data_IF_505397877453
#
_entry.id   IF_505397877453
#
_cell.length_a   1.000
_cell.length_b   1.000
_cell.length_c   1.000
_cell.angle_alpha   90.00
_cell.angle_beta   90.00
_cell.angle_gamma   90.00
#
_symmetry.space_group_name_H-M   'P 1'
#
loop_
_entity.id
_entity.type
_entity.pdbx_description
1 polymer ?
#
# COMPACT_ATOMS: atom_id res chain seq x y z
N UNK A 1 41.95 4.83 -12.62
CA UNK A 1 41.22 4.21 -11.65
C UNK A 1 39.57 4.97 -12.01
N UNK A 2 38.86 3.12 -12.22
CA UNK A 2 38.14 3.88 -12.73
C UNK A 2 36.88 4.46 -12.01
N UNK A 3 36.18 5.70 -11.33
CA UNK A 3 35.23 5.71 -10.86
C UNK A 3 34.07 5.29 -11.44
N UNK A 4 33.22 4.22 -10.02
CA UNK A 4 31.78 3.51 -10.49
C UNK A 4 30.68 4.58 -10.60
N UNK A 5 29.75 4.21 -11.72
CA UNK A 5 28.97 5.51 -11.40
C UNK A 5 27.75 4.74 -10.20
N UNK A 6 27.41 6.26 -9.75
CA UNK A 6 26.57 5.91 -8.71
C UNK A 6 25.18 5.22 -8.83
N UNK A 7 24.33 4.80 -7.79
CA UNK A 7 22.85 3.77 -7.87
C UNK A 7 22.17 4.91 -8.97
N UNK A 8 21.19 4.83 -10.03
CA UNK A 8 20.09 5.99 -10.36
C UNK A 8 19.23 6.50 -9.52
N UNK A 9 19.62 7.93 -9.12
CA UNK A 9 19.08 8.38 -8.58
C UNK A 9 17.32 8.50 -8.72
N UNK A 10 16.47 8.17 -7.94
CA UNK A 10 14.93 7.84 -8.31
C UNK A 10 15.13 9.70 -8.49
N UNK A 11 13.86 9.71 -10.03
CA UNK A 11 13.97 10.68 -10.59
C UNK A 11 13.14 11.74 -9.79
N UNK A 12 13.18 12.24 -8.62
CA UNK A 12 11.64 12.82 -7.88
C UNK A 12 11.35 13.39 -9.29
N UNK A 13 9.83 12.43 -9.50
CA UNK A 13 9.02 13.10 -10.76
C UNK A 13 8.19 14.83 -9.80
N UNK A 14 7.99 15.92 -10.70
CA UNK A 14 7.31 16.82 -10.25
C UNK A 14 6.18 16.48 -9.09
N UNK A 15 6.43 16.30 -8.01
CA UNK A 15 5.39 15.61 -7.34
C UNK A 15 3.93 16.77 -7.15
N UNK A 16 2.82 16.50 -8.60
CA UNK A 16 1.63 16.96 -8.84
C UNK A 16 1.17 17.48 -7.73
N UNK A 17 0.06 17.72 -7.00
CA UNK A 17 -0.64 18.13 -6.08
C UNK A 17 -1.34 16.83 -5.59
N UNK A 18 -1.39 16.59 -4.63
CA UNK A 18 -2.28 15.34 -3.68
C UNK A 18 -3.32 14.75 -4.57
N UNK A 19 -3.42 14.11 -5.38
CA UNK A 19 -4.65 13.58 -6.04
C UNK A 19 -4.48 14.11 -7.55
N UNK A 20 -3.46 14.61 -8.19
CA UNK A 20 -2.96 15.13 -9.15
C UNK A 20 -2.33 14.50 -10.06
N UNK A 21 -1.54 13.65 -9.74
CA UNK A 21 -0.58 12.69 -10.74
C UNK A 21 -1.60 11.70 -11.83
N UNK A 22 -1.01 11.21 -12.75
CA UNK A 22 -1.63 9.87 -13.29
C UNK A 22 -1.33 8.35 -12.61
N UNK A 23 -0.21 8.56 -11.94
CA UNK A 23 0.14 7.54 -10.64
C UNK A 23 -0.15 7.66 -9.67
N UNK A 24 -0.10 7.19 -8.56
CA UNK A 24 -0.20 7.00 -7.15
C UNK A 24 0.17 6.04 -6.31
N UNK A 25 0.97 6.21 -5.22
CA UNK A 25 1.13 4.81 -4.44
C UNK A 25 0.49 4.46 -3.22
N UNK A 26 -0.72 3.92 -2.90
CA UNK A 26 -1.31 3.95 -1.71
C UNK A 26 -1.18 2.46 -0.80
N UNK A 27 -1.06 2.20 0.62
CA UNK A 27 -1.25 0.76 1.31
C UNK A 27 -2.93 0.83 0.46
N UNK A 28 -3.06 -0.60 0.23
CA UNK A 28 -4.66 -1.14 0.26
C UNK A 28 -4.95 -2.39 0.86
N UNK A 29 -5.60 -2.41 2.16
CA UNK A 29 -6.19 -3.36 2.65
C UNK A 29 -7.62 -3.95 1.99
N UNK A 30 -7.28 -5.25 1.52
CA UNK A 30 -8.46 -5.90 1.20
C UNK A 30 -8.00 -7.61 1.60
N UNK A 31 -9.21 -8.03 1.84
CA UNK A 31 -9.38 -9.44 2.15
C UNK A 31 -8.12 -10.34 1.24
N UNK A 32 -7.66 -11.42 2.21
CA UNK A 32 -6.61 -12.02 1.42
C UNK A 32 -5.29 -11.25 1.14
N UNK A 33 -5.05 -10.21 1.52
CA UNK A 33 -3.98 -9.56 1.06
C UNK A 33 -2.77 -10.27 2.39
N UNK A 34 -1.53 -9.61 1.79
CA UNK A 34 -0.30 -10.24 2.92
C UNK A 34 0.02 -9.49 3.29
N UNK A 35 0.01 -9.33 4.54
CA UNK A 35 0.96 -7.86 5.38
C UNK A 35 1.52 -8.46 6.67
N UNK A 36 3.21 -7.67 6.90
CA UNK A 36 3.67 -7.90 8.31
C UNK A 36 3.36 -7.21 9.23
N UNK A 37 3.56 -8.24 10.09
CA UNK A 37 3.01 -7.20 11.67
C UNK A 37 4.32 -7.88 12.23
N UNK A 38 5.27 -7.26 13.14
CA UNK A 38 6.06 -7.42 13.66
C UNK A 38 7.05 -8.50 13.20
N UNK A 39 7.10 -8.68 12.05
CA UNK A 39 8.17 -8.96 11.24
C UNK A 39 7.59 -10.57 10.98
N UNK A 40 6.18 -10.96 11.39
CA UNK A 40 5.55 -12.06 10.67
C UNK A 40 4.97 -11.79 9.62
N UNK A 41 4.33 -12.74 8.65
CA UNK A 41 3.40 -12.66 7.61
C UNK A 41 2.38 -13.02 8.00
N UNK A 42 1.04 -12.01 7.71
CA UNK A 42 -0.21 -12.41 8.19
C UNK A 42 -1.08 -12.24 7.29
N UNK A 43 -2.67 -12.79 7.52
CA UNK A 43 -3.11 -12.58 5.92
C UNK A 43 -4.73 -11.42 6.59
N UNK A 44 -5.03 -10.67 5.64
CA UNK A 44 -6.06 -9.76 5.92
C UNK A 44 -7.35 -10.72 5.95
N UNK A 45 -7.96 -10.90 6.82
CA UNK A 45 -9.44 -11.36 6.64
C UNK A 45 -10.55 -10.62 6.02
N UNK A 46 -10.62 -9.66 6.88
CA UNK A 46 -11.82 -7.95 6.35
C UNK A 46 -11.21 -7.05 7.03
N UNK A 47 -11.88 -6.22 6.18
CA UNK A 47 -11.41 -4.40 6.77
C UNK A 47 -13.20 -3.83 7.56
N UNK A 48 -12.96 -3.06 8.33
CA UNK A 48 -14.19 -2.81 8.56
C UNK A 48 -13.81 -0.93 8.26
N UNK A 49 -14.60 0.01 8.53
CA UNK A 49 -14.58 1.31 8.33
C UNK A 49 -15.45 1.68 8.93
N UNK A 50 -15.35 2.94 9.90
CA UNK A 50 -15.79 3.52 10.77
C UNK A 50 -15.88 4.85 10.39
N UNK A 51 -16.92 5.98 10.74
CA UNK A 51 -16.78 6.96 10.37
C UNK A 51 -15.03 7.98 10.31
N UNK A 52 -14.32 8.21 11.51
CA UNK A 52 -12.79 8.13 11.30
C UNK A 52 -11.77 7.11 11.46
N UNK A 53 -12.39 5.83 11.23
CA UNK A 53 -11.80 4.69 11.91
C UNK A 53 -11.25 3.64 10.49
N UNK A 54 -10.21 2.92 10.24
CA UNK A 54 -10.25 1.62 9.86
C UNK A 54 -9.64 0.56 10.62
N UNK A 55 -10.21 -0.69 10.87
CA UNK A 55 -9.63 -1.54 11.62
C UNK A 55 -9.45 -2.93 10.56
N UNK A 56 -8.41 -2.98 11.00
CA UNK A 56 -7.60 -4.77 9.43
C UNK A 56 -8.39 -6.03 11.01
N UNK A 57 -8.78 -6.88 10.38
CA UNK A 57 -9.04 -7.90 10.93
C UNK A 57 -8.31 -8.86 9.86
N UNK A 58 -7.20 -9.98 11.27
CA UNK A 58 -6.35 -10.82 10.86
C UNK A 58 -6.98 -12.48 10.37
N UNK A 59 -6.83 -13.00 9.71
CA UNK A 59 -6.74 -14.44 10.02
C UNK A 59 -6.84 -15.22 10.89
N UNK A 60 -7.39 -15.65 11.73
CA UNK A 60 -6.77 -16.92 13.18
C UNK A 60 -7.04 -15.70 14.45
N UNK A 61 -7.26 -14.11 13.98
CA UNK A 61 -7.50 -13.42 14.96
C UNK A 61 -8.16 -12.22 15.84
N UNK A 62 -8.97 -12.55 16.95
CA UNK A 62 -10.28 -11.91 17.02
C UNK A 62 -10.56 -10.83 17.49
N UNK A 63 -9.23 -10.01 17.44
CA UNK A 63 -9.09 -8.44 17.66
C UNK A 63 -9.02 -7.45 16.29
N UNK A 64 -9.75 -6.79 16.30
CA UNK A 64 -8.59 -5.75 14.85
C UNK A 64 -7.58 -5.53 15.38
N UNK A 65 -6.54 -5.39 14.19
CA UNK A 65 -5.43 -4.72 14.35
C UNK A 65 -5.56 -3.02 13.90
N UNK A 66 -4.79 -2.57 14.39
CA UNK A 66 -4.35 -0.50 14.03
C UNK A 66 -3.87 -1.16 12.74
N UNK A 67 -3.82 -0.09 11.02
CA UNK A 67 -3.42 -0.29 10.23
C UNK A 67 -2.35 0.19 10.38
N UNK A 68 -2.01 1.35 10.88
CA UNK A 68 0.01 1.85 11.12
C UNK A 68 0.62 0.78 12.27
N UNK A 69 -0.15 -0.04 12.41
CA UNK A 69 0.64 -1.32 12.91
C UNK A 69 1.14 -2.24 11.96
N UNK A 70 0.96 -2.39 10.46
CA UNK A 70 0.78 -3.28 10.05
C UNK A 70 1.83 -2.78 9.21
N UNK A 71 2.70 -3.45 8.29
CA UNK A 71 3.56 -2.93 6.78
C UNK A 71 2.85 -3.73 5.62
N UNK A 72 2.94 -3.09 4.72
CA UNK A 72 2.37 -3.39 2.93
C UNK A 72 2.98 -2.90 2.22
N UNK A 73 3.45 -3.73 1.22
CA UNK A 73 4.15 -2.80 0.32
C UNK A 73 3.05 -1.78 -0.77
N UNK A 74 3.34 -1.15 -0.70
CA UNK A 74 2.17 0.03 -1.75
C UNK A 74 2.03 -0.66 -2.98
N UNK A 75 0.45 -0.27 -3.11
CA UNK A 75 -0.09 -0.42 -4.89
C UNK A 75 -0.10 0.03 -5.18
N UNK A 76 0.25 0.70 -6.40
CA UNK A 76 0.04 1.60 -7.96
C UNK A 76 -1.21 1.84 -8.55
N UNK A 77 -1.92 2.81 -7.74
CA UNK A 77 -3.32 3.62 -8.54
C UNK A 77 -2.67 4.45 -9.45
N UNK A 78 -3.90 4.44 -10.81
CA UNK A 78 -4.18 5.17 -11.32
C UNK A 78 -5.25 6.41 -11.31
N UNK A 79 -5.30 8.05 -12.18
CA UNK A 79 -5.99 8.26 -12.10
C UNK A 79 -7.27 8.33 -13.29
N UNK A 80 -6.35 7.78 -14.45
CA UNK A 80 -6.81 7.32 -15.74
C UNK A 80 -7.83 6.38 -15.98
N UNK A 81 -9.19 6.57 -16.62
CA UNK A 81 -10.12 5.11 -16.50
C UNK A 81 -9.33 3.74 -17.60
N UNK A 82 -8.86 3.04 -16.63
CA UNK A 82 -8.56 1.81 -16.91
C UNK A 82 -9.90 1.17 -18.17
N UNK A 83 -10.06 1.05 -19.07
CA UNK A 83 -10.77 -0.22 -19.67
C UNK A 83 -10.40 -1.56 -19.47
N UNK A 84 -11.52 -2.81 -18.41
CA UNK A 84 -11.41 -3.45 -18.35
C UNK A 84 -11.40 -4.31 -19.41
N UNK A 85 -9.64 -4.84 -20.08
CA UNK A 85 -9.70 -6.23 -20.79
C UNK A 85 -10.64 -7.49 -20.30
N UNK A 86 -12.07 -8.02 -20.84
CA UNK A 86 -12.59 -8.85 -20.65
C UNK A 86 -11.96 -9.88 -21.41
#
# INVERSE_FOLDING_TARGET
MQASPAPPVTQEQPQAPWGWAKYFRMPVYKPGTRVRRAGSWETVSHVSLRRNDLAVFLVGYAEPVDPMDLELEPTVFTTVRVHERY
#
